data_IF_805491251664
#
_entry.id   IF_805491251664
#
_cell.length_a   1.000
_cell.length_b   1.000
_cell.length_c   1.000
_cell.angle_alpha   90.00
_cell.angle_beta   90.00
_cell.angle_gamma   90.00
#
_symmetry.space_group_name_H-M   'P 1'
#
loop_
_entity.id
_entity.type
_entity.pdbx_description
1 polymer ?
#
# COMPACT_ATOMS: atom_id res chain seq x y z
N UNK A 1 15.67 -8.54 18.74
CA UNK A 1 14.63 -9.08 17.71
C UNK A 1 14.33 -9.07 16.18
N UNK A 2 14.80 -10.27 15.36
CA UNK A 2 14.75 -9.67 14.04
C UNK A 2 13.67 -10.14 13.17
N UNK A 3 13.15 -8.82 12.43
CA UNK A 3 11.84 -8.64 11.55
C UNK A 3 12.24 -8.15 9.85
N UNK A 4 10.73 -8.66 9.57
CA UNK A 4 10.90 -8.24 7.83
C UNK A 4 9.64 -7.70 7.07
N UNK A 5 9.41 -7.18 6.09
CA UNK A 5 7.99 -6.21 5.75
C UNK A 5 8.26 -5.94 4.10
N UNK A 6 7.04 -6.05 3.62
CA UNK A 6 7.03 -5.33 2.13
C UNK A 6 7.37 -3.80 2.18
N UNK A 7 7.40 -2.62 1.40
CA UNK A 7 7.45 -1.66 0.98
C UNK A 7 6.37 -1.42 -0.29
N UNK A 8 5.03 -1.27 -0.44
CA UNK A 8 4.51 -1.39 -1.30
C UNK A 8 2.58 -0.13 -1.23
N UNK A 9 3.09 0.78 -2.16
CA UNK A 9 1.99 2.01 -2.20
C UNK A 9 0.24 1.33 -2.17
N UNK A 10 -0.24 1.99 -1.31
CA UNK A 10 -1.91 1.63 -2.03
C UNK A 10 -2.12 1.45 -3.51
N UNK A 11 -2.38 2.71 -3.80
CA UNK A 11 -2.15 2.66 -5.30
C UNK A 11 -1.87 1.57 -6.03
N UNK A 12 -0.54 0.94 -5.97
CA UNK A 12 -0.34 -0.10 -6.56
C UNK A 12 -0.98 -1.45 -6.37
N UNK A 13 -1.87 -1.50 -5.07
CA UNK A 13 -2.68 -2.68 -5.14
C UNK A 13 -3.93 -3.18 -6.19
N UNK A 14 -3.78 -4.19 -6.55
CA UNK A 14 -4.98 -4.99 -7.93
C UNK A 14 -6.48 -4.01 -7.12
N UNK A 15 -7.19 -3.45 -8.14
CA UNK A 15 -7.99 -3.02 -8.34
C UNK A 15 -8.82 -2.99 -9.39
N UNK A 16 -10.25 -2.80 -8.99
CA UNK A 16 -11.48 -2.86 -10.11
C UNK A 16 -11.28 -1.43 -10.95
N UNK A 17 -11.22 -0.31 -10.62
CA UNK A 17 -11.47 0.89 -11.04
C UNK A 17 -9.89 1.67 -11.35
N UNK A 18 -9.12 0.76 -11.51
CA UNK A 18 -7.91 1.17 -12.39
C UNK A 18 -6.82 1.85 -11.26
N UNK A 19 -7.37 1.80 -10.05
CA UNK A 19 -5.81 2.22 -9.39
C UNK A 19 -6.47 1.23 -7.61
N UNK A 20 -5.34 0.85 -6.75
CA UNK A 20 -5.34 -0.10 -5.49
C UNK A 20 -6.00 1.21 -5.00
N UNK A 21 -6.96 0.87 -4.06
CA UNK A 21 -7.82 1.38 -2.81
C UNK A 21 -7.62 0.54 -1.51
N UNK A 22 -8.68 1.35 -0.58
CA UNK A 22 -8.66 0.25 0.89
C UNK A 22 -9.76 -0.29 0.91
N UNK A 23 -10.04 -1.35 -0.33
CA UNK A 23 -10.65 -2.40 -0.40
C UNK A 23 -10.31 -3.76 0.25
N UNK A 24 -11.39 -4.69 -0.28
CA UNK A 24 -11.05 -5.98 0.17
C UNK A 24 -9.43 -6.81 -0.53
N UNK A 25 -8.96 -5.88 -1.53
CA UNK A 25 -7.45 -6.48 -1.97
C UNK A 25 -6.75 -5.95 -0.96
N UNK A 26 -6.91 -4.82 -0.05
CA UNK A 26 -5.85 -4.47 0.82
C UNK A 26 -5.77 -5.36 1.95
N UNK A 27 -7.06 -5.95 2.66
CA UNK A 27 -7.26 -7.22 3.33
C UNK A 27 -6.82 -8.40 2.64
N UNK A 28 -6.69 -8.75 1.62
CA UNK A 28 -6.34 -10.01 1.22
C UNK A 28 -4.50 -9.65 1.16
N UNK A 29 -4.02 -8.65 0.41
CA UNK A 29 -2.92 -8.27 0.87
C UNK A 29 -1.95 -7.97 2.46
N UNK A 30 -3.05 -7.94 3.28
CA UNK A 30 -2.50 -8.39 4.84
C UNK A 30 -2.65 -9.56 5.14
N UNK A 31 -3.57 -10.28 4.79
CA UNK A 31 -3.13 -11.90 4.51
C UNK A 31 -2.56 -12.53 4.11
N UNK A 32 -2.16 -11.98 3.50
CA UNK A 32 -0.57 -12.49 2.04
C UNK A 32 0.71 -12.35 3.11
N UNK A 33 0.76 -11.08 3.81
CA UNK A 33 1.73 -10.63 4.43
C UNK A 33 2.02 -11.52 6.08
N UNK A 34 0.94 -11.68 6.29
CA UNK A 34 0.68 -13.20 7.18
C UNK A 34 1.26 -14.39 7.55
N UNK A 35 0.63 -14.66 5.90
CA UNK A 35 1.20 -16.44 5.79
C UNK A 35 2.31 -15.93 5.28
N UNK A 36 3.71 -15.15 5.04
CA UNK A 36 4.43 -14.68 4.35
C UNK A 36 5.44 -14.36 5.55
N UNK A 37 5.10 -14.61 7.26
CA UNK A 37 5.69 -14.23 8.05
C UNK A 37 6.23 -12.97 8.27
N UNK A 38 5.64 -12.13 7.07
CA UNK A 38 5.97 -10.64 7.27
C UNK A 38 5.03 -9.79 8.03
N UNK A 39 5.72 -8.54 8.92
CA UNK A 39 5.65 -8.19 10.57
C UNK A 39 5.49 -7.03 10.10
N UNK A 40 5.76 -6.14 8.78
CA UNK A 40 5.63 -4.83 8.21
C UNK A 40 4.97 -4.65 6.83
N UNK A 41 4.33 -3.33 6.68
CA UNK A 41 3.67 -3.06 5.48
C UNK A 41 4.04 -1.71 5.53
N UNK A 42 5.22 -0.96 4.58
CA UNK A 42 5.32 0.34 4.44
C UNK A 42 4.55 1.00 3.47
N UNK A 43 3.90 1.99 3.44
CA UNK A 43 3.39 2.75 2.29
C UNK A 43 4.00 4.37 2.23
N UNK A 44 3.98 4.86 1.21
CA UNK A 44 3.98 6.05 0.76
C UNK A 44 3.31 7.12 1.58
N UNK A 45 3.28 8.12 1.46
CA UNK A 45 2.75 9.32 2.23
C UNK A 45 0.63 8.88 1.50
N UNK A 46 -0.59 9.35 2.21
CA UNK A 46 -1.62 9.11 1.77
C UNK A 46 -2.22 10.57 1.43
N UNK A 47 -1.58 11.52 1.89
CA UNK A 47 -2.17 12.73 0.96
C UNK A 47 -2.73 12.56 -0.16
N UNK A 48 -4.03 14.04 -1.00
CA UNK A 48 -4.35 13.97 -2.32
C UNK A 48 -2.81 14.52 -2.95
N UNK A 49 -2.27 13.55 -4.05
CA UNK A 49 -1.37 14.34 -4.97
C UNK A 49 -1.98 15.68 -5.59
N UNK A 50 -1.07 16.26 -5.95
CA UNK A 50 -1.24 17.30 -7.25
C UNK A 50 -0.60 16.83 -8.60
N UNK A 51 -0.62 18.01 -9.52
CA UNK A 51 0.35 17.89 -10.80
C UNK A 51 1.69 17.35 -10.93
N UNK A 52 1.39 15.93 -11.08
CA UNK A 52 2.60 15.20 -11.16
C UNK A 52 2.50 13.88 -10.36
N UNK A 53 1.75 13.89 -9.59
CA UNK A 53 1.12 12.24 -9.08
C UNK A 53 1.99 11.58 -7.97
N UNK A 54 2.50 12.63 -7.04
CA UNK A 54 3.78 12.64 -6.20
C UNK A 54 3.33 12.67 -5.13
N UNK A 55 3.17 11.05 -4.33
CA UNK A 55 2.67 11.56 -2.90
C UNK A 55 3.32 12.21 -1.94
N UNK A 56 4.38 12.95 -2.37
CA UNK A 56 5.20 14.08 -1.56
C UNK A 56 4.62 15.22 -1.54
N UNK A 57 4.13 15.56 -2.54
CA UNK A 57 3.40 16.85 -3.37
C UNK A 57 2.39 16.87 -2.91
N UNK A 58 1.66 16.95 -1.64
CA UNK A 58 0.06 17.38 -1.01
C UNK A 58 0.00 19.01 -0.62
N UNK A 59 -1.28 19.35 -1.53
CA UNK A 59 -1.74 20.48 -1.69
C UNK A 59 -2.55 20.94 0.45
#
# INVERSE_FOLDING_TARGET
>A
MRTAGILMPIFSLPGKYGIGCFSKEAYKFVDFLKRASQTYWQILPLGPTSYGDSPYQSF
#
